data_IF_627683836056
#
_entry.id   IF_627683836056
#
_cell.length_a   1.000
_cell.length_b   1.000
_cell.length_c   1.000
_cell.angle_alpha   90.00
_cell.angle_beta   90.00
_cell.angle_gamma   90.00
#
_symmetry.space_group_name_H-M   'P 1'
#
loop_
_entity.id
_entity.type
_entity.pdbx_description
1 polymer ?
#
# COMPACT_ATOMS: atom_id res chain seq x y z
N UNK A 1 19.36 -2.72 4.98
CA UNK A 1 18.36 -2.66 4.79
C UNK A 1 17.64 -2.06 5.80
N UNK A 2 15.92 -1.73 5.96
CA UNK A 2 14.84 -1.41 7.00
C UNK A 2 14.83 0.36 7.44
N UNK A 3 15.17 1.34 6.76
CA UNK A 3 14.94 2.98 7.49
C UNK A 3 13.42 2.80 6.49
N UNK A 4 13.28 2.46 5.55
CA UNK A 4 12.03 2.92 4.76
C UNK A 4 11.11 2.07 4.79
N UNK A 5 11.24 1.10 5.07
CA UNK A 5 9.97 -0.19 5.11
C UNK A 5 9.26 0.39 6.68
N UNK A 6 10.17 0.42 8.03
CA UNK A 6 9.34 1.21 8.64
C UNK A 6 8.22 1.97 8.82
N UNK A 7 8.92 3.17 7.83
CA UNK A 7 7.73 4.35 7.54
C UNK A 7 6.47 4.10 7.09
N UNK A 8 6.37 3.08 6.39
CA UNK A 8 5.06 2.24 5.05
C UNK A 8 4.42 2.14 6.60
N UNK A 9 4.91 0.46 7.60
CA UNK A 9 4.46 -0.14 8.28
C UNK A 9 3.34 0.75 9.20
N UNK A 10 4.47 2.14 9.84
CA UNK A 10 3.86 3.05 11.11
C UNK A 10 2.47 3.57 10.18
N UNK A 11 3.02 3.80 8.96
CA UNK A 11 1.96 4.92 8.50
C UNK A 11 0.57 4.13 8.18
N UNK A 12 0.56 2.62 7.70
CA UNK A 12 -0.71 2.17 7.65
C UNK A 12 -1.39 1.70 8.93
N UNK A 13 -0.46 1.77 10.28
CA UNK A 13 -1.35 1.78 11.26
C UNK A 13 -1.56 2.39 11.81
N UNK A 14 -1.15 3.73 11.81
CA UNK A 14 -1.74 4.69 12.34
C UNK A 14 -2.69 5.26 11.95
N UNK A 15 -2.77 5.17 10.16
CA UNK A 15 -3.62 5.89 8.81
C UNK A 15 -4.96 4.74 9.47
N UNK A 16 -4.67 2.94 9.78
CA UNK A 16 -5.19 2.13 9.89
C UNK A 16 -6.73 2.33 11.52
N UNK A 17 -6.32 3.07 12.35
CA UNK A 17 -6.97 3.41 13.19
C UNK A 17 -7.90 4.73 13.08
N UNK A 18 -6.72 5.74 13.02
CA UNK A 18 -7.34 7.25 12.35
C UNK A 18 -8.05 7.37 11.39
N UNK A 19 -7.93 6.57 10.26
CA UNK A 19 -8.57 7.25 9.23
C UNK A 19 -7.83 7.62 8.15
N UNK A 20 -6.50 8.13 8.77
CA UNK A 20 -5.40 9.10 7.31
C UNK A 20 -4.41 8.84 8.25
N UNK A 21 -3.01 8.44 7.96
CA UNK A 21 -1.70 8.91 8.43
C UNK A 21 -0.78 9.81 7.27
N UNK A 22 0.04 10.35 7.20
CA UNK A 22 1.00 11.54 6.21
C UNK A 22 2.73 11.16 7.00
N UNK A 23 3.21 10.76 6.14
CA UNK A 23 4.72 11.02 6.69
C UNK A 23 5.24 11.47 5.03
N UNK A 24 6.14 12.54 5.83
CA UNK A 24 6.60 13.69 4.33
C UNK A 24 6.15 13.44 3.12
N UNK A 25 6.58 12.27 2.44
CA UNK A 25 5.97 12.47 0.94
C UNK A 25 5.13 10.83 1.04
N UNK A 26 4.82 10.51 1.57
CA UNK A 26 3.63 9.66 1.48
C UNK A 26 2.41 9.73 2.66
N UNK A 27 1.42 9.35 2.03
CA UNK A 27 0.25 9.55 2.85
C UNK A 27 -0.98 8.33 2.36
N UNK A 28 -1.93 8.09 3.88
CA UNK A 28 -2.74 6.48 3.81
C UNK A 28 -3.52 7.26 3.75
N UNK A 29 -5.02 7.17 3.69
CA UNK A 29 -5.93 7.47 3.43
C UNK A 29 -6.88 6.32 3.14
N UNK A 30 -7.95 6.12 4.61
CA UNK A 30 -8.99 4.77 4.45
C UNK A 30 -10.44 5.74 4.36
N UNK A 31 -11.27 5.33 2.99
CA UNK A 31 -12.49 5.49 2.93
C UNK A 31 -12.95 4.02 3.12
N UNK A 32 -14.08 4.41 4.01
CA UNK A 32 -14.87 2.83 4.41
C UNK A 32 -13.87 1.66 4.21
N UNK A 33 -14.31 0.42 3.53
CA UNK A 33 -13.34 -0.63 2.85
C UNK A 33 -12.12 -0.28 2.23
N UNK A 34 -11.70 0.73 1.35
CA UNK A 34 -10.80 0.67 0.75
C UNK A 34 -9.74 1.43 1.24
N UNK A 35 -8.47 1.29 1.39
CA UNK A 35 -7.08 2.28 2.01
C UNK A 35 -6.46 2.38 0.63
N UNK A 36 -5.87 3.95 0.43
CA UNK A 36 -4.98 4.22 -0.44
C UNK A 36 -3.49 5.18 -0.06
N UNK A 37 -2.66 4.18 -0.74
CA UNK A 37 -1.22 5.19 -0.61
C UNK A 37 -1.28 6.11 -1.45
N UNK A 38 -0.71 7.41 -1.24
CA UNK A 38 -0.07 8.30 -2.07
C UNK A 38 1.19 8.33 -1.82
N UNK A 39 1.50 9.56 -2.80
CA UNK A 39 2.49 9.79 -2.33
C UNK A 39 2.99 11.25 -3.28
N UNK A 40 3.42 12.26 -2.22
CA UNK A 40 3.14 13.35 -2.50
C UNK A 40 1.56 13.97 -3.37
N UNK A 41 0.51 13.47 -3.35
CA UNK A 41 -0.61 13.89 -3.38
C UNK A 41 -1.57 12.65 -4.75
N UNK A 42 -0.45 12.49 -5.14
CA UNK A 42 -0.70 11.58 -6.46
C UNK A 42 -1.00 9.43 -5.72
N UNK A 43 -2.01 9.13 -6.24
CA UNK A 43 -2.54 7.84 -5.85
C UNK A 43 -0.96 6.77 -6.08
N UNK A 44 -0.51 6.08 -5.75
CA UNK A 44 0.19 4.87 -6.19
C UNK A 44 -0.28 3.57 -6.01
N UNK A 45 -1.09 3.56 -4.99
CA UNK A 45 -1.97 2.27 -4.55
C UNK A 45 -3.44 2.41 -3.91
N UNK A 46 -4.23 1.68 -4.39
CA UNK A 46 -5.71 1.61 -4.02
C UNK A 46 -5.94 0.26 -3.55
N UNK A 47 -6.69 0.08 -2.80
CA UNK A 47 -6.90 -1.89 -2.07
C UNK A 47 -7.76 -1.63 -1.33
N UNK A 48 -8.73 -2.50 -1.55
CA UNK A 48 -10.05 -2.81 -0.92
C UNK A 48 -10.22 -4.03 -0.17
N UNK A 49 -10.08 -3.66 1.19
CA UNK A 49 -10.06 -4.47 2.60
C UNK A 49 -11.33 -5.19 2.58
N UNK A 50 -12.08 -5.97 1.91
CA UNK A 50 -13.53 -6.72 2.31
C UNK A 50 -12.95 -7.66 3.67
N UNK A 51 -13.09 -7.30 4.70
CA UNK A 51 -13.00 -7.97 5.77
C UNK A 51 -11.95 -8.70 6.21
N UNK A 52 -12.03 -9.53 7.92
CA UNK A 52 -10.99 -9.56 8.10
C UNK A 52 -9.33 -10.42 7.32
N UNK A 53 -9.74 -10.86 6.02
CA UNK A 53 -8.26 -11.70 5.53
C UNK A 53 -7.93 -11.06 4.22
N UNK A 54 -8.25 -10.58 3.21
CA UNK A 54 -7.69 -10.48 1.79
C UNK A 54 -8.20 -9.21 1.51
N UNK A 55 -7.57 -8.12 1.02
CA UNK A 55 -8.07 -6.33 0.38
C UNK A 55 -7.64 -7.52 -1.28
N UNK A 56 -8.45 -6.73 -1.94
CA UNK A 56 -7.93 -6.33 -3.36
C UNK A 56 -7.54 -5.85 -3.98
N UNK A 57 -5.65 -5.52 -4.69
CA UNK A 57 -4.93 -4.40 -5.38
C UNK A 57 -6.62 -3.93 -6.49
N UNK A 58 -6.91 -2.75 -6.51
CA UNK A 58 -7.60 -1.95 -6.79
C UNK A 58 -6.80 -1.27 -7.97
N UNK A 59 -5.78 -0.70 -7.65
CA UNK A 59 -4.88 0.39 -8.75
C UNK A 59 -3.86 0.75 -8.25
N UNK A 60 -2.70 0.06 -9.52
CA UNK A 60 -1.42 0.53 -8.66
C UNK A 60 -0.80 1.72 -9.37
N UNK A 61 0.05 2.42 -9.50
CA UNK A 61 1.05 3.31 -10.30
C UNK A 61 2.11 3.76 -10.10
N UNK A 62 2.85 3.16 -10.50
CA UNK A 62 4.08 3.16 -9.99
C UNK A 62 5.45 4.11 -10.58
N UNK A 63 6.04 4.81 -10.22
CA UNK A 63 6.73 5.44 -11.54
C UNK A 63 8.48 5.07 -11.33
N UNK A 64 8.52 4.44 -10.03
CA UNK A 64 10.07 4.06 -9.79
C UNK A 64 10.01 3.43 -8.56
N UNK A 65 11.24 3.12 -8.59
CA UNK A 65 11.49 1.41 -7.98
C UNK A 65 11.37 2.08 -6.19
N UNK A 66 11.45 3.34 -6.03
CA UNK A 66 11.16 3.76 -4.36
C UNK A 66 9.37 3.13 -4.24
N UNK A 67 8.86 3.79 -5.16
CA UNK A 67 7.28 3.53 -4.91
C UNK A 67 7.29 2.40 -4.98
N UNK A 68 7.66 1.69 -6.10
CA UNK A 68 7.40 0.19 -6.17
C UNK A 68 7.53 -0.39 -4.45
N UNK A 69 8.61 -0.07 -3.89
CA UNK A 69 9.13 -1.29 -2.68
C UNK A 69 8.21 -0.32 -1.44
N UNK A 70 7.51 0.82 -1.41
CA UNK A 70 6.37 1.10 -0.67
C UNK A 70 5.08 0.75 -1.07
N UNK A 71 4.97 0.37 -2.43
CA UNK A 71 3.61 -0.29 -2.67
C UNK A 71 3.61 -2.03 -2.19
N UNK A 72 4.67 -2.21 -2.38
CA UNK A 72 4.86 -3.75 -1.57
C UNK A 72 4.79 -4.13 -0.33
N UNK A 73 5.35 -3.03 0.65
CA UNK A 73 5.18 -3.01 2.06
C UNK A 73 3.86 -2.57 2.54
N UNK A 74 3.25 -1.69 1.61
CA UNK A 74 1.68 -1.68 2.18
C UNK A 74 0.75 -2.59 1.89
N UNK A 75 0.90 -3.55 0.77
CA UNK A 75 0.43 -4.52 0.52
C UNK A 75 0.82 -5.73 1.24
N UNK A 76 2.04 -6.27 1.14
CA UNK A 76 2.33 -6.92 2.69
C UNK A 76 1.70 -6.49 3.70
N UNK A 77 1.24 -5.49 4.04
CA UNK A 77 0.99 -5.12 5.64
C UNK A 77 -0.60 -5.05 5.55
N UNK A 78 -1.60 -4.96 4.24
CA UNK A 78 -2.82 -5.56 4.50
C UNK A 78 -3.23 -6.63 3.67
N UNK A 79 -2.63 -7.71 3.06
CA UNK A 79 -2.74 -8.53 2.09
C UNK A 79 -1.67 -9.90 2.69
N UNK A 80 -1.90 -10.87 2.15
CA UNK A 80 -1.23 -11.90 2.10
C UNK A 80 -0.04 -12.17 1.25
N UNK A 81 1.34 -12.11 1.42
CA UNK A 81 2.39 -12.27 0.39
C UNK A 81 2.09 -12.79 -1.05
N UNK A 82 1.30 -14.05 -0.69
CA UNK A 82 1.51 -14.82 -2.02
C UNK A 82 0.39 -14.09 -3.30
N UNK A 83 -0.35 -13.24 -2.83
CA UNK A 83 -0.86 -12.50 -4.16
C UNK A 83 -0.09 -11.65 -5.01
N UNK A 84 0.64 -10.75 -4.53
CA UNK A 84 1.66 -9.54 -4.66
C UNK A 84 2.45 -10.03 -5.90
N UNK A 85 3.22 -11.53 -5.56
CA UNK A 85 4.11 -12.31 -6.02
C UNK A 85 3.35 -12.67 -7.39
N UNK A 86 1.96 -13.04 -7.68
CA UNK A 86 1.46 -13.75 -8.84
C UNK A 86 0.79 -12.79 -10.09
N UNK A 87 0.70 -10.83 -9.61
CA UNK A 87 0.73 -9.86 -10.71
C UNK A 87 2.08 -9.66 -10.78
N UNK A 88 3.03 -9.40 -9.79
CA UNK A 88 4.50 -9.44 -10.58
C UNK A 88 4.94 -10.27 -11.47
N UNK A 89 4.17 -10.99 -11.87
CA UNK A 89 4.61 -12.30 -13.24
C UNK A 89 3.61 -12.50 -14.17
N UNK A 90 2.32 -11.53 -13.99
CA UNK A 90 1.67 -11.30 -14.90
C UNK A 90 1.82 -10.09 -15.66
N UNK A 91 2.77 -9.06 -15.16
CA UNK A 91 3.17 -7.96 -15.39
C UNK A 91 4.42 -8.19 -16.64
N UNK A 92 4.69 -9.42 -16.95
CA UNK A 92 5.95 -10.01 -17.51
C UNK A 92 5.14 -10.74 -19.06
N UNK A 93 3.98 -10.60 -19.71
CA UNK A 93 3.77 -10.58 -20.89
C UNK A 93 3.17 -9.84 -21.65
#
# INVERSE_FOLDING_TARGET
MAKKVKVIESLCQDGYESGYAKNKNYEFKREDDVVSLLSKGEILCRFVITGYRQGQVAEVNVSNHHEANAVTTFVQYFGSEDEFEAEKKAVKK
#
